data_IF_528708973445
#
_entry.id   IF_528708973445
#
_cell.length_a   1.000
_cell.length_b   1.000
_cell.length_c   1.000
_cell.angle_alpha   90.00
_cell.angle_beta   90.00
_cell.angle_gamma   90.00
#
_symmetry.space_group_name_H-M   'P 1'
#
loop_
_entity.id
_entity.type
_entity.pdbx_description
1 polymer ?
#
# COMPACT_ATOMS: atom_id res chain seq x y z
N UNK A 1 -0.94 41.01 -48.99
CA UNK A 1 -0.76 39.74 -49.09
C UNK A 1 -1.17 38.89 -47.57
N UNK A 2 -1.92 38.33 -47.32
CA UNK A 2 -2.30 37.44 -45.87
C UNK A 2 -1.61 35.98 -46.25
N UNK A 3 -0.83 35.63 -45.38
CA UNK A 3 -0.34 34.52 -45.51
C UNK A 3 -1.24 33.82 -44.99
N UNK A 4 -2.19 33.13 -45.63
CA UNK A 4 -3.02 32.03 -45.43
C UNK A 4 -2.24 30.76 -44.55
N UNK A 5 -1.64 30.94 -43.12
CA UNK A 5 -0.80 30.08 -42.43
C UNK A 5 -2.48 28.45 -42.55
N UNK A 6 -2.31 27.88 -43.53
CA UNK A 6 -3.08 26.43 -43.31
C UNK A 6 -2.92 25.78 -42.21
N UNK A 7 -3.02 25.48 -40.89
CA UNK A 7 -2.42 24.19 -39.72
C UNK A 7 -2.63 23.39 -40.72
N UNK A 8 -1.30 22.53 -41.11
CA UNK A 8 -1.50 21.21 -41.25
C UNK A 8 -1.23 20.47 -40.11
N UNK A 9 -2.60 20.00 -40.00
CA UNK A 9 -2.56 18.67 -39.53
C UNK A 9 -2.10 17.00 -39.63
N UNK A 10 -0.86 17.11 -39.05
CA UNK A 10 -0.85 15.51 -39.04
C UNK A 10 -1.73 14.37 -38.40
N UNK A 11 -2.41 13.47 -38.97
CA UNK A 11 -3.73 12.44 -38.72
C UNK A 11 -3.13 11.58 -38.19
N UNK A 12 -2.66 11.06 -36.65
CA UNK A 12 -2.35 9.92 -36.36
C UNK A 12 -2.95 8.89 -37.08
N UNK A 13 -2.36 7.15 -36.93
CA UNK A 13 -2.93 6.41 -37.27
C UNK A 13 -3.88 5.65 -36.07
N UNK A 14 -3.86 6.13 -34.74
CA UNK A 14 -4.92 6.09 -34.04
C UNK A 14 -4.65 7.15 -32.69
N UNK A 15 -5.89 7.64 -32.39
CA UNK A 15 -6.11 8.51 -31.07
C UNK A 15 -7.22 7.42 -29.95
N UNK A 16 -6.61 8.08 -29.01
CA UNK A 16 -6.98 7.54 -27.74
C UNK A 16 -8.14 8.56 -26.69
N UNK A 17 -9.10 8.16 -26.38
CA UNK A 17 -10.19 9.36 -25.52
C UNK A 17 -10.95 8.54 -24.28
N UNK A 18 -10.74 9.01 -23.05
CA UNK A 18 -11.43 8.57 -22.13
C UNK A 18 -12.89 9.88 -21.91
N UNK A 19 -13.75 9.23 -21.93
CA UNK A 19 -15.26 9.95 -21.84
C UNK A 19 -16.29 9.20 -20.61
N UNK A 20 -17.03 10.35 -19.88
CA UNK A 20 -17.71 9.60 -18.88
C UNK A 20 -19.09 9.24 -19.50
N UNK A 21 -20.03 7.86 -18.88
CA UNK A 21 -21.19 8.02 -19.97
C UNK A 21 -22.02 8.77 -18.82
N UNK A 22 -23.23 9.52 -19.41
CA UNK A 22 -23.78 10.13 -19.02
C UNK A 22 -25.56 9.82 -18.71
N UNK A 23 -25.91 9.76 -17.56
CA UNK A 23 -27.21 9.45 -16.76
C UNK A 23 -27.68 10.41 -18.18
N UNK A 24 -29.31 9.91 -18.43
CA UNK A 24 -30.22 10.65 -18.83
C UNK A 24 -31.85 9.74 -18.24
N UNK A 25 -33.13 10.63 -18.75
CA UNK A 25 -34.31 9.83 -18.11
C UNK A 25 -34.67 8.17 -18.68
N UNK A 26 -33.85 7.74 -19.30
CA UNK A 26 -34.13 6.61 -20.10
C UNK A 26 -32.92 5.25 -20.08
N UNK A 27 -32.14 6.11 -19.15
CA UNK A 27 -30.98 5.21 -18.30
C UNK A 27 -29.78 5.68 -18.97
N UNK A 28 -28.40 5.46 -19.48
CA UNK A 28 -27.37 5.87 -20.03
C UNK A 28 -27.38 5.99 -21.38
N UNK A 29 -26.55 7.03 -21.62
CA UNK A 29 -25.97 7.64 -23.10
C UNK A 29 -24.81 7.74 -22.91
N UNK A 30 -23.95 7.66 -24.64
CA UNK A 30 -22.44 8.06 -24.12
C UNK A 30 -22.49 9.48 -25.78
N UNK A 31 -21.92 10.38 -25.34
CA UNK A 31 -22.20 11.79 -26.52
C UNK A 31 -20.54 11.58 -26.68
N UNK A 32 -19.95 11.20 -28.40
CA UNK A 32 -18.68 11.55 -28.68
C UNK A 32 -19.09 12.58 -28.98
N UNK A 33 -18.31 13.81 -28.56
CA UNK A 33 -17.97 15.02 -29.24
C UNK A 33 -16.93 15.37 -29.56
N UNK A 34 -16.20 15.61 -30.57
CA UNK A 34 -15.18 16.09 -30.62
C UNK A 34 -14.44 15.99 -32.27
N UNK A 35 -13.40 17.49 -32.18
CA UNK A 35 -12.47 18.12 -33.53
C UNK A 35 -12.17 16.87 -34.21
N UNK A 36 -12.12 15.78 -33.61
CA UNK A 36 -11.59 14.71 -34.27
C UNK A 36 -12.00 13.55 -34.90
N UNK A 37 -13.29 13.51 -34.74
CA UNK A 37 -14.31 12.95 -35.58
C UNK A 37 -14.40 13.21 -37.09
N UNK A 38 -13.79 13.80 -37.66
CA UNK A 38 -13.79 14.74 -39.08
C UNK A 38 -12.35 14.10 -39.50
N UNK A 39 -11.44 14.20 -38.60
CA UNK A 39 -9.80 13.70 -38.95
C UNK A 39 -10.20 12.05 -39.36
N UNK A 40 -10.87 11.08 -38.76
CA UNK A 40 -10.84 9.95 -38.43
C UNK A 40 -12.09 9.44 -39.76
N UNK A 41 -12.64 10.49 -40.83
CA UNK A 41 -13.42 10.26 -41.53
C UNK A 41 -15.33 10.21 -41.25
N UNK A 42 -15.28 10.40 -39.79
CA UNK A 42 -16.35 10.64 -39.20
C UNK A 42 -17.02 12.43 -39.10
N UNK A 43 -17.39 12.47 -40.59
CA UNK A 43 -17.70 13.84 -41.48
C UNK A 43 -19.40 13.81 -40.75
N UNK A 44 -19.69 15.36 -40.60
CA UNK A 44 -20.96 16.00 -40.85
C UNK A 44 -21.96 14.87 -41.61
N UNK A 45 -23.00 14.50 -40.94
CA UNK A 45 -23.73 13.50 -42.49
C UNK A 45 -23.11 12.79 -42.61
N UNK A 46 -21.54 11.96 -42.44
CA UNK A 46 -21.87 10.89 -43.09
C UNK A 46 -22.56 9.36 -41.83
N UNK A 47 -22.52 8.88 -42.71
CA UNK A 47 -23.18 7.36 -42.17
C UNK A 47 -22.69 6.18 -41.73
N UNK A 48 -23.11 5.63 -40.34
CA UNK A 48 -22.25 5.22 -39.35
C UNK A 48 -23.42 3.73 -39.06
N UNK A 49 -22.62 2.93 -38.52
CA UNK A 49 -23.27 1.40 -37.74
C UNK A 49 -22.93 1.34 -36.81
N UNK A 50 -23.41 1.13 -35.73
CA UNK A 50 -23.06 0.99 -34.34
C UNK A 50 -23.64 -0.31 -33.62
N UNK A 51 -22.34 -1.52 -33.45
CA UNK A 51 -22.43 -2.55 -33.50
C UNK A 51 -21.84 -3.32 -32.47
N UNK A 52 -22.36 -4.14 -31.32
CA UNK A 52 -21.69 -4.68 -30.13
C UNK A 52 -20.62 -5.56 -30.62
N UNK A 53 -19.82 -5.15 -29.97
CA UNK A 53 -18.09 -6.18 -29.58
C UNK A 53 -18.14 -7.28 -29.27
N UNK A 54 -19.48 -7.68 -28.29
CA UNK A 54 -19.83 -8.68 -26.81
C UNK A 54 -20.43 -8.00 -25.79
N UNK A 55 -21.23 -8.97 -25.12
CA UNK A 55 -21.62 -8.64 -23.73
C UNK A 55 -20.64 -8.21 -22.87
N UNK A 56 -20.66 -6.82 -22.61
CA UNK A 56 -19.58 -6.22 -21.73
C UNK A 56 -18.56 -5.76 -22.17
N UNK A 57 -18.10 -5.79 -23.38
CA UNK A 57 -16.60 -5.59 -24.25
C UNK A 57 -16.99 -4.84 -25.10
N UNK A 58 -18.32 -4.13 -24.87
CA UNK A 58 -18.50 -2.32 -25.23
C UNK A 58 -18.96 -2.83 -26.95
N UNK A 59 -18.77 -1.32 -27.96
CA UNK A 59 -19.18 -1.02 -29.22
C UNK A 59 -18.43 -0.73 -30.19
N UNK A 60 -18.43 -1.48 -31.34
CA UNK A 60 -17.65 -0.57 -32.71
C UNK A 60 -18.66 0.14 -33.69
N UNK A 61 -17.82 1.05 -33.80
CA UNK A 61 -18.49 2.41 -34.81
C UNK A 61 -17.98 2.68 -35.50
N UNK A 62 -18.58 1.99 -37.07
CA UNK A 62 -18.14 1.77 -38.39
C UNK A 62 -18.77 2.62 -39.40
N UNK A 63 -17.54 3.84 -40.35
CA UNK A 63 -18.65 4.31 -41.54
C UNK A 63 -18.84 3.46 -42.56
N UNK A 64 -20.43 3.63 -43.12
CA UNK A 64 -20.61 2.85 -43.86
C UNK A 64 -20.36 3.73 -45.48
N UNK A 65 -20.24 2.84 -46.40
CA UNK A 65 -20.36 3.42 -47.85
C UNK A 65 -21.92 4.45 -47.98
N UNK A 66 -21.62 4.93 -49.43
CA UNK A 66 -22.15 5.82 -49.98
C UNK A 66 -23.60 5.61 -50.10
N UNK A 67 -23.79 4.57 -50.54
CA UNK A 67 -24.81 3.51 -50.98
C UNK A 67 -25.77 2.90 -50.06
N UNK A 68 -25.08 2.70 -48.85
CA UNK A 68 -25.95 1.96 -48.00
C UNK A 68 -27.60 3.02 -47.20
N UNK A 69 -28.20 2.16 -47.58
CA UNK A 69 -29.58 3.24 -47.29
C UNK A 69 -29.97 2.72 -45.48
N UNK A 70 -29.50 2.06 -44.91
CA UNK A 70 -29.23 1.82 -43.72
C UNK A 70 -28.52 2.24 -42.92
N UNK A 71 -28.69 3.73 -41.94
CA UNK A 71 -27.37 3.94 -40.82
C UNK A 71 -27.79 5.34 -40.60
N UNK A 72 -27.19 5.21 -39.47
CA UNK A 72 -27.22 6.37 -38.24
C UNK A 72 -26.22 7.73 -39.01
N UNK A 73 -26.51 8.88 -38.65
CA UNK A 73 -25.71 10.10 -39.58
C UNK A 73 -25.12 10.68 -38.14
N UNK A 74 -23.65 10.92 -38.62
CA UNK A 74 -22.75 11.95 -37.58
C UNK A 74 -23.54 13.63 -37.76
N UNK A 75 -24.07 13.34 -36.46
CA UNK A 75 -24.39 14.84 -35.97
C UNK A 75 -23.66 16.37 -35.95
N UNK A 76 -24.24 17.53 -36.33
CA UNK A 76 -23.46 18.19 -36.05
C UNK A 76 -24.22 19.32 -34.68
N UNK A 77 -23.24 20.30 -33.81
CA UNK A 77 -23.87 21.20 -32.95
C UNK A 77 -22.73 22.49 -33.28
N UNK A 78 -23.98 23.30 -33.19
CA UNK A 78 -23.06 24.61 -33.01
C UNK A 78 -22.74 25.01 -31.60
N UNK A 79 -21.71 25.37 -31.28
CA UNK A 79 -21.54 26.75 -29.80
C UNK A 79 -21.08 27.98 -30.09
N UNK A 80 -22.39 28.75 -30.22
CA UNK A 80 -22.55 30.69 -30.39
C UNK A 80 -21.20 30.92 -29.55
N UNK A 81 -21.21 30.56 -28.35
CA UNK A 81 -20.02 31.38 -27.39
C UNK A 81 -18.31 30.73 -27.96
N UNK A 82 -18.26 30.02 -28.83
CA UNK A 82 -17.11 30.33 -29.67
C UNK A 82 -16.60 30.48 -30.75
N UNK A 83 -15.44 31.51 -30.57
CA UNK A 83 -15.35 32.48 -31.97
C UNK A 83 -14.34 31.64 -32.55
N UNK A 84 -13.62 30.17 -32.08
CA UNK A 84 -13.17 29.43 -33.22
C UNK A 84 -13.51 28.26 -33.09
N UNK A 85 -13.61 27.66 -34.19
CA UNK A 85 -14.61 26.66 -34.01
C UNK A 85 -15.66 26.16 -33.47
N UNK A 86 -16.55 26.62 -34.28
CA UNK A 86 -17.94 26.76 -33.50
C UNK A 86 -18.77 25.27 -33.63
N UNK A 87 -18.52 25.04 -34.66
CA UNK A 87 -19.81 23.94 -35.22
C UNK A 87 -18.32 22.22 -35.13
N UNK A 88 -18.77 21.55 -34.10
CA UNK A 88 -18.19 20.11 -33.40
C UNK A 88 -18.89 19.14 -34.08
N UNK A 89 -18.69 17.82 -34.51
CA UNK A 89 -19.03 16.99 -34.68
C UNK A 89 -19.48 16.04 -34.14
N UNK A 90 -20.29 15.11 -33.77
CA UNK A 90 -20.85 14.76 -32.77
C UNK A 90 -20.88 13.03 -33.25
N UNK A 91 -21.42 12.43 -32.04
CA UNK A 91 -21.86 10.92 -32.34
C UNK A 91 -22.78 10.61 -31.20
N UNK A 92 -24.11 10.23 -31.08
CA UNK A 92 -25.09 10.37 -29.92
C UNK A 92 -25.65 8.96 -29.74
N UNK A 93 -24.77 8.05 -29.08
CA UNK A 93 -25.61 6.99 -28.76
C UNK A 93 -26.70 6.88 -27.51
N UNK A 94 -27.78 6.38 -27.84
CA UNK A 94 -29.20 6.30 -27.05
C UNK A 94 -29.46 4.95 -26.72
N UNK A 95 -29.05 4.12 -27.87
CA UNK A 95 -29.86 3.02 -28.08
C UNK A 95 -29.84 1.93 -26.54
N UNK A 96 -30.87 2.00 -25.71
CA UNK A 96 -30.67 1.03 -24.01
C UNK A 96 -30.06 0.21 -24.04
N UNK A 97 -30.70 -0.77 -25.22
CA UNK A 97 -30.13 -2.24 -25.62
C UNK A 97 -28.85 -2.05 -25.97
N UNK A 98 -28.12 -1.32 -26.70
CA UNK A 98 -26.85 -1.51 -27.28
C UNK A 98 -25.95 -1.70 -26.31
N UNK A 99 -26.31 -0.28 -25.26
CA UNK A 99 -25.45 0.24 -24.54
C UNK A 99 -25.54 -0.42 -22.96
N UNK A 100 -26.69 -1.29 -22.77
CA UNK A 100 -27.17 -2.23 -21.47
C UNK A 100 -26.16 -3.55 -21.79
N UNK A 101 -26.02 -3.51 -23.12
CA UNK A 101 -25.51 -4.99 -23.26
C UNK A 101 -23.65 -4.95 -23.53
N UNK A 102 -23.53 -3.69 -24.05
CA UNK A 102 -21.77 -2.98 -24.09
C UNK A 102 -20.80 -3.13 -23.03
N UNK A 103 -21.68 -2.58 -22.13
CA UNK A 103 -21.09 -1.71 -20.53
C UNK A 103 -22.00 -2.50 -19.80
N UNK A 104 -20.71 -3.03 -18.44
CA UNK A 104 -21.36 -3.48 -17.64
C UNK A 104 -22.35 -2.30 -16.35
N UNK A 105 -23.11 -2.37 -15.61
CA UNK A 105 -23.82 -1.37 -14.68
C UNK A 105 -23.42 -0.38 -14.29
N UNK A 106 -22.13 -1.13 -13.95
CA UNK A 106 -21.37 -0.55 -13.04
C UNK A 106 -20.12 0.56 -13.78
N UNK A 107 -19.89 0.37 -15.13
CA UNK A 107 -19.39 0.99 -16.00
C UNK A 107 -19.61 3.31 -15.92
N UNK A 108 -18.84 3.61 -15.26
CA UNK A 108 -18.94 5.31 -15.48
C UNK A 108 -18.31 5.19 -16.37
N UNK A 109 -16.86 5.25 -16.47
CA UNK A 109 -16.12 5.64 -17.79
C UNK A 109 -15.51 4.72 -18.87
N UNK A 110 -15.60 5.16 -20.29
CA UNK A 110 -15.94 4.17 -21.14
C UNK A 110 -13.80 4.74 -21.82
N UNK A 111 -13.21 4.11 -22.79
CA UNK A 111 -11.65 4.25 -23.34
C UNK A 111 -12.28 4.45 -24.80
N UNK A 112 -12.26 5.20 -25.06
CA UNK A 112 -12.47 5.19 -26.87
C UNK A 112 -11.31 5.22 -27.53
N UNK A 113 -11.02 4.77 -28.94
CA UNK A 113 -10.02 4.67 -29.77
C UNK A 113 -10.41 5.12 -30.83
N UNK A 114 -9.99 5.62 -31.76
CA UNK A 114 -10.25 6.65 -32.74
C UNK A 114 -9.02 6.03 -34.13
N UNK A 115 -9.31 5.53 -35.10
CA UNK A 115 -9.28 4.76 -35.92
C UNK A 115 -9.51 5.41 -37.73
N UNK A 116 -9.19 5.43 -38.76
CA UNK A 116 -10.06 5.92 -39.93
C UNK A 116 -11.18 5.23 -39.99
N UNK A 117 -11.82 5.19 -40.04
CA UNK A 117 -13.43 4.24 -40.78
C UNK A 117 -13.59 3.54 -39.38
N UNK A 118 -13.36 3.59 -38.05
CA UNK A 118 -13.60 2.70 -37.12
C UNK A 118 -13.16 3.84 -35.48
N UNK A 119 -14.13 3.20 -34.64
CA UNK A 119 -14.46 3.73 -33.13
C UNK A 119 -14.60 2.57 -33.01
N UNK A 120 -13.42 2.40 -31.82
CA UNK A 120 -13.77 1.01 -30.76
C UNK A 120 -13.99 1.83 -29.53
N UNK A 121 -15.32 1.75 -28.69
CA UNK A 121 -15.75 2.26 -27.23
C UNK A 121 -15.51 0.98 -26.32
N UNK A 122 -14.37 0.89 -25.16
CA UNK A 122 -14.59 -0.40 -24.54
C UNK A 122 -15.06 0.20 -23.28
N UNK A 123 -15.81 -0.63 -22.11
CA UNK A 123 -15.47 0.18 -20.62
C UNK A 123 -14.23 0.19 -20.14
N UNK A 124 -14.43 1.34 -19.26
CA UNK A 124 -13.18 0.87 -18.27
C UNK A 124 -13.67 0.41 -16.60
N UNK A 125 -13.12 -0.04 -16.12
CA UNK A 125 -12.91 -0.66 -14.96
C UNK A 125 -13.77 0.46 -13.92
N UNK A 126 -14.63 0.05 -13.14
CA UNK A 126 -15.09 0.84 -12.33
C UNK A 126 -14.44 0.01 -11.18
N UNK A 127 -13.21 0.70 -10.57
CA UNK A 127 -12.62 0.62 -9.39
C UNK A 127 -12.83 0.13 -8.09
N UNK A 128 -13.59 0.84 -7.77
CA UNK A 128 -14.91 1.03 -6.62
C UNK A 128 -15.78 -0.24 -6.32
N UNK A 129 -16.43 0.13 -7.82
CA UNK A 129 -17.46 -1.66 -7.73
C UNK A 129 -16.22 -2.65 -7.54
N UNK A 130 -15.73 -2.84 -8.63
CA UNK A 130 -15.13 -3.80 -8.66
C UNK A 130 -14.65 -4.57 -7.10
N UNK A 131 -13.56 -3.67 -6.44
CA UNK A 131 -13.24 -3.57 -4.91
C UNK A 131 -14.48 -4.14 -4.16
N UNK A 132 -15.47 -3.78 -3.99
CA UNK A 132 -16.82 -3.46 -3.17
C UNK A 132 -16.77 -5.30 -3.90
N UNK A 133 -17.43 -5.82 -4.55
CA UNK A 133 -17.40 -6.53 -5.31
C UNK A 133 -16.33 -7.91 -4.93
N UNK A 134 -15.20 -7.49 -4.63
CA UNK A 134 -14.01 -8.61 -4.34
C UNK A 134 -14.33 -8.72 -2.98
N UNK A 135 -14.57 -7.51 -2.24
CA UNK A 135 -14.68 -7.74 -0.82
C UNK A 135 -16.15 -8.84 -0.44
N UNK A 136 -17.00 -8.63 -0.79
CA UNK A 136 -18.13 -9.72 -0.48
C UNK A 136 -17.80 -10.75 -0.95
N UNK A 137 -16.85 -11.30 -1.81
CA UNK A 137 -16.76 -12.88 -2.04
C UNK A 137 -15.07 -13.17 -1.02
N UNK A 138 -14.60 -12.32 -0.68
CA UNK A 138 -13.64 -12.56 0.13
C UNK A 138 -13.76 -13.61 1.38
N UNK A 139 -12.88 -13.99 2.09
CA UNK A 139 -13.11 -15.09 3.18
C UNK A 139 -12.01 -14.28 3.97
N UNK A 140 -12.00 -13.04 4.83
CA UNK A 140 -10.78 -12.53 4.96
C UNK A 140 -9.25 -12.71 4.61
N UNK A 141 -9.22 -12.60 3.04
CA UNK A 141 -7.82 -13.29 2.52
C UNK A 141 -7.10 -11.73 2.64
N UNK A 142 -5.93 -11.48 3.08
CA UNK A 142 -5.25 -10.51 3.07
C UNK A 142 -3.41 -10.85 2.66
N UNK A 143 -3.55 -9.28 1.48
CA UNK A 143 -1.85 -9.43 0.84
C UNK A 143 -1.01 -8.74 2.07
N UNK A 144 -0.04 -9.52 2.41
CA UNK A 144 0.63 -9.07 3.55
C UNK A 144 2.54 -8.87 2.64
N UNK A 145 2.56 -7.10 2.96
CA UNK A 145 4.28 -6.99 2.05
C UNK A 145 5.01 -6.57 3.22
N UNK A 146 6.45 -7.11 3.13
CA UNK A 146 7.05 -6.31 3.88
C UNK A 146 7.50 -6.85 5.59
N UNK A 147 6.85 -8.13 5.69
CA UNK A 147 6.76 -8.75 6.78
C UNK A 147 7.22 -10.09 7.14
N UNK A 148 8.55 -10.01 8.11
CA UNK A 148 9.02 -11.25 8.59
C UNK A 148 7.95 -12.03 9.65
N UNK A 149 6.85 -11.70 9.71
CA UNK A 149 5.56 -12.77 10.52
C UNK A 149 5.26 -11.86 11.69
N UNK A 150 5.99 -11.08 12.54
CA UNK A 150 4.85 -10.48 14.14
C UNK A 150 3.36 -9.63 13.30
N UNK A 151 3.58 -8.94 12.28
CA UNK A 151 2.54 -8.91 11.71
C UNK A 151 1.08 -9.74 11.17
N UNK A 152 1.98 -10.79 10.34
CA UNK A 152 1.05 -12.22 10.23
C UNK A 152 0.37 -12.58 11.43
N UNK A 153 1.00 -13.02 12.48
CA UNK A 153 0.31 -13.64 13.65
C UNK A 153 -0.73 -12.91 14.32
N UNK A 154 0.05 -11.24 14.22
CA UNK A 154 -1.59 -10.62 14.52
C UNK A 154 -2.73 -10.79 14.01
N UNK A 155 -2.89 -10.52 12.73
CA UNK A 155 -3.08 -10.75 11.96
C UNK A 155 -3.97 -11.91 11.64
N UNK A 156 -3.61 -12.80 11.43
CA UNK A 156 -4.27 -14.32 11.90
C UNK A 156 -5.10 -14.44 13.65
N UNK A 157 -4.77 -13.76 14.36
CA UNK A 157 -5.16 -13.84 15.66
C UNK A 157 -6.25 -13.00 15.78
N UNK A 158 -6.31 -11.94 15.00
CA UNK A 158 -7.44 -10.93 14.62
C UNK A 158 -8.31 -12.02 13.44
N UNK A 159 -8.45 -13.01 12.67
CA UNK A 159 -9.30 -13.70 12.17
C UNK A 159 -8.85 -13.22 10.61
N UNK A 160 -7.63 -12.84 10.34
CA UNK A 160 -7.57 -12.63 9.02
C UNK A 160 -6.67 -13.80 8.24
N UNK A 161 -7.19 -14.32 6.81
CA UNK A 161 -6.09 -15.34 6.56
C UNK A 161 -4.63 -14.82 5.85
N UNK A 162 -3.57 -14.92 6.02
CA UNK A 162 -2.82 -14.55 5.15
C UNK A 162 -2.60 -15.16 3.35
N UNK A 163 -3.47 -14.74 2.29
CA UNK A 163 -3.20 -15.84 1.07
C UNK A 163 -2.16 -15.59 0.37
N UNK A 164 -1.36 -13.92 0.62
CA UNK A 164 -0.03 -14.09 -0.06
C UNK A 164 1.10 -13.04 1.21
N UNK A 165 1.81 -14.26 1.13
CA UNK A 165 3.34 -13.26 1.79
C UNK A 165 4.19 -12.67 0.73
N UNK A 166 4.41 -11.35 0.39
CA UNK A 166 5.60 -11.11 0.02
C UNK A 166 6.82 -10.28 1.04
N UNK A 167 7.78 -10.97 0.70
CA UNK A 167 8.89 -11.02 1.81
C UNK A 167 9.56 -10.97 1.52
N UNK A 168 10.73 -10.23 1.14
CA UNK A 168 12.28 -10.13 0.96
C UNK A 168 13.07 -9.40 1.85
N UNK A 169 14.64 -10.18 2.42
CA UNK A 169 15.26 -9.35 3.13
C UNK A 169 16.13 -8.96 2.69
N UNK A 170 16.86 -7.99 2.16
CA UNK A 170 17.95 -7.84 1.39
C UNK A 170 18.97 -8.31 2.02
N UNK A 171 20.20 -8.64 1.61
CA UNK A 171 21.56 -9.28 2.64
C UNK A 171 22.72 -7.77 2.37
N UNK A 172 22.62 -7.71 3.82
CA UNK A 172 23.31 -6.97 4.47
C UNK A 172 24.96 -7.06 4.36
N UNK A 173 25.55 -6.12 4.23
CA UNK A 173 27.58 -6.42 3.94
C UNK A 173 27.78 -6.73 4.81
N UNK A 174 27.60 -7.45 6.32
CA UNK A 174 27.69 -7.94 7.24
C UNK A 174 27.50 -10.07 7.28
N UNK A 175 26.38 -10.02 6.23
CA UNK A 175 25.84 -11.57 6.30
C UNK A 175 27.07 -12.39 5.10
N UNK A 176 27.12 -13.58 5.71
CA UNK A 176 28.06 -14.70 4.78
C UNK A 176 27.63 -15.13 4.09
N UNK A 177 26.05 -15.31 3.87
CA UNK A 177 25.69 -15.95 3.57
C UNK A 177 24.55 -15.31 2.93
N UNK A 178 23.68 -16.08 2.08
CA UNK A 178 22.24 -15.78 1.41
C UNK A 178 21.28 -15.77 2.57
N UNK A 179 20.79 -14.29 2.99
CA UNK A 179 19.93 -14.22 4.06
C UNK A 179 18.49 -13.81 3.51
N UNK A 180 18.08 -14.18 2.40
CA UNK A 180 16.88 -13.22 1.65
C UNK A 180 15.67 -14.07 1.81
N UNK A 181 15.89 -14.90 2.10
CA UNK A 181 14.14 -15.84 2.88
C UNK A 181 14.33 -15.64 4.26
N UNK A 182 15.38 -15.37 5.13
CA UNK A 182 15.14 -15.58 6.37
C UNK A 182 13.14 -15.25 7.28
N UNK A 183 12.99 -13.88 6.45
CA UNK A 183 12.11 -13.04 7.35
C UNK A 183 10.73 -13.84 6.63
N UNK A 184 10.86 -14.38 5.24
CA UNK A 184 9.58 -15.76 4.68
C UNK A 184 9.82 -17.13 5.77
N UNK A 185 10.52 -17.87 5.83
CA UNK A 185 10.85 -18.57 6.57
C UNK A 185 10.69 -18.44 8.18
N UNK A 186 11.09 -17.75 8.43
CA UNK A 186 10.08 -17.45 10.14
C UNK A 186 8.47 -16.49 10.13
N UNK A 187 8.45 -16.36 9.17
CA UNK A 187 6.71 -16.01 8.82
C UNK A 187 5.91 -17.68 8.44
N UNK A 188 6.69 -18.71 7.85
CA UNK A 188 5.99 -19.29 7.21
C UNK A 188 5.99 -21.01 8.76
N UNK A 189 6.89 -20.41 9.95
CA UNK A 189 6.78 -21.06 10.70
C UNK A 189 5.98 -21.30 12.13
N UNK A 190 5.71 -19.69 11.54
CA UNK A 190 4.11 -19.50 12.14
C UNK A 190 2.55 -19.41 11.95
N UNK A 191 2.54 -19.18 10.65
CA UNK A 191 1.40 -18.91 9.80
C UNK A 191 1.21 -19.77 8.67
N UNK A 192 0.04 -19.80 7.98
CA UNK A 192 0.06 -20.43 6.95
C UNK A 192 -0.18 -19.07 5.85
N UNK A 193 0.64 -19.58 4.43
CA UNK A 193 0.59 -18.78 3.87
C UNK A 193 0.60 -19.74 2.79
N UNK A 194 -1.02 -19.28 1.67
CA UNK A 194 -0.91 -19.73 0.31
C UNK A 194 0.18 -19.61 -1.01
N UNK A 195 0.38 -18.43 -1.07
CA UNK A 195 1.49 -17.74 -1.93
C UNK A 195 2.52 -17.09 -1.38
N UNK A 196 3.38 -17.49 -1.40
CA UNK A 196 4.95 -17.02 -1.47
C UNK A 196 5.57 -16.27 -2.05
N UNK A 197 5.91 -15.22 -1.64
CA UNK A 197 7.27 -14.38 -3.06
C UNK A 197 8.41 -13.91 -2.26
N UNK A 198 9.25 -14.29 -2.40
CA UNK A 198 10.79 -14.12 -2.09
C UNK A 198 11.06 -13.57 -2.91
N UNK A 199 10.73 -12.15 -3.49
CA UNK A 199 11.26 -11.01 -4.19
C UNK A 199 11.42 -10.01 -4.11
N UNK A 200 12.23 -9.48 -4.34
CA UNK A 200 12.57 -7.39 -3.96
C UNK A 200 11.48 -7.05 -4.72
N UNK A 201 10.71 -6.27 -3.52
CA UNK A 201 9.37 -5.41 -3.76
C UNK A 201 9.32 -4.58 -4.91
N UNK A 202 10.96 -3.86 -5.46
CA UNK A 202 11.85 -2.78 -6.04
C UNK A 202 11.71 -3.52 -7.49
N UNK A 203 12.04 -4.84 -7.30
CA UNK A 203 12.25 -5.36 -8.82
C UNK A 203 11.21 -6.34 -9.04
N UNK A 204 10.20 -5.99 -8.63
CA UNK A 204 8.65 -7.58 -8.75
C UNK A 204 8.21 -7.17 -10.57
N UNK A 205 7.79 -7.94 -10.85
CA UNK A 205 7.01 -8.24 -12.70
C UNK A 205 5.99 -8.24 -11.98
N UNK A 206 5.20 -6.89 -11.47
CA UNK A 206 3.64 -6.89 -10.66
C UNK A 206 2.93 -7.64 -11.44
N UNK A 207 2.70 -7.50 -12.83
CA UNK A 207 1.90 -8.18 -13.89
C UNK A 207 1.89 -10.10 -13.78
N UNK A 208 2.80 -10.45 -13.84
CA UNK A 208 3.50 -11.98 -13.43
C UNK A 208 2.63 -12.56 -12.15
N UNK A 209 2.82 -11.73 -10.99
CA UNK A 209 2.71 -12.05 -9.63
C UNK A 209 1.26 -11.61 -9.92
N UNK A 210 0.45 -10.59 -10.27
CA UNK A 210 -0.66 -10.65 -10.36
C UNK A 210 -1.68 -12.15 -11.42
N UNK A 211 -0.77 -12.13 -12.27
CA UNK A 211 -1.77 -13.09 -12.86
C UNK A 211 -1.66 -14.69 -11.90
N UNK A 212 -0.15 -15.16 -11.42
CA UNK A 212 -0.07 -15.75 -10.35
C UNK A 212 -1.84 -16.04 -9.67
N UNK A 213 -1.81 -14.76 -8.70
CA UNK A 213 -2.81 -14.65 -7.91
C UNK A 213 -4.18 -14.23 -7.92
N UNK A 214 -4.21 -14.92 -9.38
CA UNK A 214 -5.40 -14.22 -10.03
C UNK A 214 -6.74 -15.03 -9.72
N UNK A 215 -6.83 -15.79 -9.11
CA UNK A 215 -7.65 -16.59 -8.03
C UNK A 215 -8.06 -16.01 -7.24
N UNK A 216 -7.41 -14.97 -5.95
CA UNK A 216 -7.55 -14.65 -4.67
C UNK A 216 -8.26 -13.40 -4.47
N UNK A 217 -9.06 -13.42 -3.86
CA UNK A 217 -10.49 -12.22 -3.10
C UNK A 217 -9.98 -11.49 -2.49
N UNK A 218 -8.73 -10.70 -2.24
CA UNK A 218 -8.32 -10.02 -1.17
C UNK A 218 -9.41 -9.06 -0.56
N UNK A 219 -9.37 -9.34 0.73
CA UNK A 219 -9.91 -7.95 1.89
C UNK A 219 -9.49 -7.13 2.12
N UNK A 220 -7.85 -7.56 2.14
CA UNK A 220 -7.78 -6.34 2.89
C UNK A 220 -5.44 -6.24 2.14
N UNK A 221 -4.70 -5.46 1.69
CA UNK A 221 -3.79 -5.38 1.55
C UNK A 221 -2.94 -4.32 2.98
N UNK A 222 -1.60 -5.34 3.47
CA UNK A 222 -1.28 -4.39 4.73
C UNK A 222 0.45 -4.65 3.94
N UNK A 223 1.37 -3.30 4.25
CA UNK A 223 2.40 -3.44 3.97
C UNK A 223 2.97 -2.37 5.09
N UNK A 224 4.44 -3.07 5.38
CA UNK A 224 5.15 -2.30 6.06
C UNK A 224 6.76 -2.22 5.75
N UNK A 225 6.70 -0.92 4.94
CA UNK A 225 7.32 -0.72 3.86
C UNK A 225 8.87 0.08 4.76
N UNK A 226 9.89 -0.18 4.16
CA UNK A 226 11.46 0.12 4.94
C UNK A 226 11.62 1.56 5.18
N UNK A 227 11.84 1.78 6.94
CA UNK A 227 11.84 2.55 7.50
C UNK A 227 13.22 3.09 7.44
N UNK A 228 13.84 2.62 7.27
CA UNK A 228 15.86 3.24 7.05
C UNK A 228 15.77 4.70 6.92
N UNK A 229 15.48 5.18 5.99
CA UNK A 229 15.52 6.28 5.33
C UNK A 229 14.68 7.76 5.75
N UNK A 230 13.82 7.06 6.89
CA UNK A 230 13.01 7.96 7.11
C UNK A 230 12.92 8.00 8.95
N UNK A 231 13.70 7.22 9.16
CA UNK A 231 13.93 7.04 10.59
C UNK A 231 14.94 8.20 11.14
N UNK A 232 14.69 8.85 12.32
CA UNK A 232 15.69 9.53 12.72
C UNK A 232 16.71 8.97 13.66
N UNK A 233 17.37 7.51 13.76
CA UNK A 233 17.95 6.54 13.56
C UNK A 233 19.59 6.77 12.99
N UNK A 234 19.03 6.67 11.71
CA UNK A 234 19.82 6.64 10.55
C UNK A 234 20.26 7.99 10.47
N UNK A 235 21.63 8.77 10.64
CA UNK A 235 22.26 10.11 10.46
C UNK A 235 22.09 10.58 8.98
N UNK A 236 21.62 12.00 9.17
CA UNK A 236 21.24 12.80 7.61
C UNK A 236 22.67 12.39 6.61
N UNK A 237 23.83 12.08 6.83
CA UNK A 237 24.97 12.07 5.76
C UNK A 237 24.85 10.72 5.65
N UNK A 238 24.08 9.45 5.93
CA UNK A 238 24.14 8.12 5.81
C UNK A 238 22.53 7.67 4.59
N UNK A 239 22.01 8.68 4.83
CA UNK A 239 20.40 9.23 4.17
C UNK A 239 21.19 9.92 2.51
N UNK A 240 21.63 10.93 2.68
CA UNK A 240 22.51 11.44 1.52
C UNK A 240 23.31 10.70 0.75
N UNK A 241 24.68 9.48 1.05
CA UNK A 241 25.50 8.55 0.70
C UNK A 241 24.31 7.65 -0.25
N UNK A 242 23.15 7.05 0.81
CA UNK A 242 22.29 6.01 0.48
C UNK A 242 21.70 6.32 -1.14
N UNK A 243 21.02 7.92 -1.45
CA UNK A 243 20.63 8.45 -2.61
C UNK A 243 21.88 8.25 -3.71
N UNK A 244 22.99 8.76 -3.09
CA UNK A 244 23.59 8.97 -4.01
C UNK A 244 24.27 7.28 -4.46
N UNK A 245 24.35 6.47 -4.10
CA UNK A 245 24.75 4.84 -4.33
C UNK A 245 23.67 4.04 -4.17
N UNK A 246 22.48 4.79 -4.53
CA UNK A 246 21.02 3.96 -5.47
C UNK A 246 20.70 3.13 -3.99
N UNK A 247 21.07 3.13 -2.62
CA UNK A 247 20.85 1.75 -2.16
C UNK A 247 19.65 2.39 -0.82
N UNK A 248 19.04 3.77 -1.55
CA UNK A 248 17.59 3.99 -0.52
C UNK A 248 16.39 3.83 -0.72
N UNK A 249 15.73 3.36 -0.20
CA UNK A 249 14.46 2.79 -0.12
C UNK A 249 13.44 3.66 -0.17
N UNK A 250 13.99 5.26 -0.25
CA UNK A 250 12.81 6.02 -0.46
C UNK A 250 11.68 5.81 -2.00
N UNK A 251 12.20 5.51 -2.87
CA UNK A 251 11.34 5.00 -3.69
C UNK A 251 10.41 4.29 -3.54
N UNK A 252 10.43 2.99 -2.90
CA UNK A 252 9.67 1.88 -2.58
C UNK A 252 8.22 2.31 -2.56
N UNK A 253 8.00 3.12 -2.33
CA UNK A 253 6.22 4.11 -2.53
C UNK A 253 5.93 3.96 -3.45
N UNK A 254 6.39 4.00 -4.35
CA UNK A 254 6.49 3.54 -5.89
C UNK A 254 5.49 2.19 -6.16
N UNK A 255 6.82 1.14 -5.81
CA UNK A 255 6.27 -0.18 -6.02
C UNK A 255 5.20 -0.43 -5.52
N UNK A 256 5.22 -0.82 -4.07
CA UNK A 256 3.98 -0.29 -3.04
C UNK A 256 2.15 0.35 -3.84
N UNK A 257 2.27 1.44 -4.49
CA UNK A 257 1.50 1.84 -5.26
C UNK A 257 1.16 1.41 -6.41
N UNK A 258 1.63 0.52 -7.26
CA UNK A 258 1.82 -0.32 -8.62
C UNK A 258 1.43 -1.81 -7.95
N UNK A 259 1.36 -1.98 -6.92
CA UNK A 259 0.79 -3.47 -6.05
C UNK A 259 -0.63 -2.84 -6.21
N UNK A 260 -0.61 -1.83 -4.96
CA UNK A 260 -2.18 -1.49 -4.83
C UNK A 260 -3.08 -1.32 -5.81
N UNK A 261 -2.30 -0.73 -6.69
CA UNK A 261 -3.47 -0.14 -8.27
C UNK A 261 -3.47 -0.99 -8.94
N UNK A 262 -2.72 -2.18 -9.03
CA UNK A 262 -2.77 -3.65 -10.06
C UNK A 262 -4.34 -4.25 -9.71
N UNK A 263 -3.62 -4.93 -8.20
CA UNK A 263 -4.49 -5.54 -7.27
C UNK A 263 -6.13 -5.34 -6.75
N UNK A 264 -6.07 -3.78 -6.93
CA UNK A 264 -7.30 -3.21 -6.52
C UNK A 264 -7.76 -3.38 -5.16
N UNK A 265 -7.16 -3.41 -4.16
CA UNK A 265 -7.67 -4.27 -2.62
C UNK A 265 -8.55 -3.15 -2.19
N UNK A 266 -9.69 -3.97 -1.49
CA UNK A 266 -10.96 -2.89 -1.20
C UNK A 266 -10.15 -2.29 0.09
N UNK A 267 -9.36 -2.59 1.06
CA UNK A 267 -8.33 -1.65 1.98
C UNK A 267 -7.21 -2.47 1.57
N UNK A 268 -6.28 -0.91 2.62
CA UNK A 268 -5.45 -1.12 2.18
C UNK A 268 -4.72 -0.38 3.96
N UNK A 269 -3.94 -0.92 4.64
CA UNK A 269 -3.33 -0.73 5.71
C UNK A 269 -1.65 -0.54 5.41
N UNK A 270 -0.91 0.52 5.98
CA UNK A 270 0.53 0.80 5.50
C UNK A 270 0.65 1.12 6.83
N UNK A 271 2.12 0.75 7.70
CA UNK A 271 2.69 1.04 8.73
C UNK A 271 3.91 1.76 8.54
N UNK A 272 4.32 2.80 9.18
CA UNK A 272 5.64 3.42 9.04
C UNK A 272 6.20 3.85 10.46
N UNK A 273 7.87 4.50 10.19
CA UNK A 273 7.68 5.47 11.26
C UNK A 273 7.09 6.58 11.09
N UNK A 274 6.72 7.26 12.36
CA UNK A 274 5.52 9.10 12.11
C UNK A 274 6.36 9.73 10.72
N UNK A 275 7.28 9.66 10.50
CA UNK A 275 8.54 10.62 9.56
C UNK A 275 8.12 10.67 8.19
N UNK A 276 7.61 9.32 7.65
CA UNK A 276 7.22 8.96 6.48
C UNK A 276 6.31 9.60 6.10
N UNK A 277 5.07 9.17 6.99
CA UNK A 277 3.87 10.11 6.31
C UNK A 277 3.73 11.32 6.40
N UNK A 278 4.80 12.12 6.63
CA UNK A 278 5.28 13.81 6.44
C UNK A 278 6.14 13.95 5.86
N UNK A 279 6.84 13.07 4.95
CA UNK A 279 7.48 13.11 3.89
C UNK A 279 6.94 13.31 2.70
N UNK A 280 7.64 13.93 1.25
CA UNK A 280 7.06 13.45 0.21
C UNK A 280 6.66 12.27 -0.68
N UNK A 281 7.53 11.41 -0.07
CA UNK A 281 6.82 9.77 -0.28
C UNK A 281 5.57 10.03 0.47
N UNK A 282 5.16 9.54 2.01
CA UNK A 282 4.10 9.54 2.43
C UNK A 282 2.81 10.25 1.80
N UNK A 283 3.21 11.85 1.18
CA UNK A 283 2.29 12.60 0.20
C UNK A 283 2.12 12.02 -1.20
N UNK A 284 2.87 11.68 -1.50
CA UNK A 284 3.03 11.49 -2.89
C UNK A 284 2.14 9.90 -2.64
N UNK A 285 2.02 9.29 -1.43
CA UNK A 285 1.19 7.85 -1.47
C UNK A 285 -0.22 8.17 -1.00
N UNK A 286 -0.59 9.29 -0.08
CA UNK A 286 -1.88 9.18 0.02
C UNK A 286 -2.24 10.34 -0.90
N UNK A 287 -1.93 11.09 -1.96
CA UNK A 287 -2.54 11.76 -2.75
C UNK A 287 -2.72 10.45 -3.97
N UNK A 288 -1.87 9.76 -4.26
CA UNK A 288 -2.13 8.63 -5.27
C UNK A 288 -2.87 7.86 -4.86
N UNK A 289 -3.34 7.38 -3.53
CA UNK A 289 -4.42 6.93 -2.70
C UNK A 289 -5.74 7.22 -3.75
N UNK A 290 -5.78 8.25 -2.83
CA UNK A 290 -6.97 9.39 -2.86
C UNK A 290 -7.58 9.22 -4.67
N UNK A 291 -6.24 9.53 -5.38
CA UNK A 291 -6.93 9.27 -7.08
C UNK A 291 -7.19 8.23 -7.64
N UNK A 292 -6.97 6.87 -6.64
CA UNK A 292 -7.16 5.77 -7.12
C UNK A 292 -8.63 5.40 -6.46
N UNK A 293 -9.27 6.37 -5.77
CA UNK A 293 -10.63 6.40 -5.49
C UNK A 293 -10.94 5.71 -3.88
N UNK A 294 -9.57 5.63 -3.20
CA UNK A 294 -9.63 5.56 -2.05
C UNK A 294 -10.15 6.65 -0.53
N UNK A 295 -10.57 6.41 0.29
CA UNK A 295 -10.63 7.43 1.40
C UNK A 295 -9.84 6.63 2.30
N UNK A 296 -9.00 8.11 2.37
CA UNK A 296 -7.90 7.42 3.22
C UNK A 296 -7.71 7.96 4.69
N UNK A 297 -6.80 7.33 5.81
CA UNK A 297 -7.21 7.70 7.00
C UNK A 297 -5.68 7.87 7.59
N UNK A 298 -5.30 8.66 8.15
CA UNK A 298 -3.46 8.79 9.11
C UNK A 298 -3.31 9.17 9.89
N UNK A 299 -3.20 8.59 11.14
CA UNK A 299 -2.57 8.52 12.43
C UNK A 299 -1.48 8.13 12.93
N UNK A 300 -1.03 9.29 14.10
CA UNK A 300 0.10 8.54 15.08
C UNK A 300 -0.31 8.07 15.75
N UNK A 301 0.06 6.38 16.41
CA UNK A 301 0.14 5.61 17.33
C UNK A 301 1.55 5.59 18.00
N UNK A 302 1.02 5.57 19.60
CA UNK A 302 1.84 5.66 20.56
C UNK A 302 1.67 4.12 21.56
N UNK A 303 2.15 3.38 21.41
CA UNK A 303 1.94 1.89 22.10
C UNK A 303 2.04 1.85 23.67
N UNK A 304 2.17 2.93 24.20
CA UNK A 304 1.65 3.44 25.46
C UNK A 304 0.19 3.44 25.85
N UNK A 305 -0.28 3.93 25.05
CA UNK A 305 -1.83 4.28 24.96
C UNK A 305 -2.71 3.22 24.68
N UNK A 306 -2.09 2.10 23.89
CA UNK A 306 -2.70 0.99 23.93
C UNK A 306 -2.47 -0.51 24.31
N UNK A 307 -1.63 -0.16 25.72
CA UNK A 307 -1.52 -1.48 26.78
C UNK A 307 0.08 -1.91 26.13
N UNK A 308 0.68 -1.36 25.25
CA UNK A 308 2.10 -1.55 25.18
C UNK A 308 3.20 -1.38 26.12
N UNK A 309 4.05 -2.00 26.14
CA UNK A 309 5.05 -1.98 27.30
C UNK A 309 6.28 -0.42 27.15
N UNK A 310 6.28 -0.48 25.76
CA UNK A 310 7.52 0.72 24.73
C UNK A 310 6.66 1.94 24.91
N UNK A 311 7.86 2.80 24.64
CA UNK A 311 7.87 4.05 24.28
C UNK A 311 7.68 4.37 22.60
N UNK A 312 7.23 2.51 21.88
CA UNK A 312 7.76 2.60 20.63
C UNK A 312 6.12 3.83 20.06
N UNK A 313 6.64 4.91 19.05
CA UNK A 313 5.71 5.66 18.00
C UNK A 313 5.47 5.47 16.90
N UNK A 314 4.63 4.36 15.94
CA UNK A 314 4.67 4.49 14.56
C UNK A 314 3.48 5.46 14.18
N UNK A 315 3.59 5.63 13.16
CA UNK A 315 1.96 6.39 11.73
C UNK A 315 1.41 5.09 10.81
N UNK A 316 0.48 4.83 11.29
CA UNK A 316 -0.43 4.14 10.23
C UNK A 316 -1.89 5.08 9.51
N UNK A 317 -1.59 4.32 7.97
CA UNK A 317 -2.16 4.88 7.14
C UNK A 317 -3.54 3.41 6.93
N UNK A 318 -4.72 4.11 7.21
CA UNK A 318 -5.67 3.53 6.79
C UNK A 318 -6.41 3.81 5.31
N UNK A 319 -6.75 3.13 4.06
CA UNK A 319 -7.32 3.54 3.02
C UNK A 319 -8.18 2.30 2.66
N UNK A 320 -9.52 2.99 2.08
CA UNK A 320 -10.86 1.98 2.19
C UNK A 320 -11.49 2.52 0.67
N UNK A 321 -12.00 1.34 -0.01
CA UNK A 321 -12.67 2.31 -0.97
C UNK A 321 -13.76 1.77 -0.66
N UNK A 322 -14.13 0.83 -0.05
CA UNK A 322 -15.40 0.42 1.07
C UNK A 322 -16.55 1.64 1.27
N UNK A 323 -17.81 1.84 1.25
CA UNK A 323 -18.78 2.70 2.35
C UNK A 323 -17.87 2.30 3.72
N UNK A 324 -17.53 3.17 4.14
CA UNK A 324 -17.21 3.04 5.88
C UNK A 324 -17.29 4.17 6.46
N UNK A 325 -18.11 3.91 7.88
CA UNK A 325 -17.47 5.22 8.64
C UNK A 325 -16.45 4.95 9.75
N UNK A 326 -15.58 4.53 9.00
CA UNK A 326 -14.46 3.65 9.95
C UNK A 326 -13.71 5.48 10.89
N UNK A 327 -13.28 4.65 11.79
CA UNK A 327 -12.55 5.65 13.05
C UNK A 327 -11.24 4.96 13.40
N UNK A 328 -10.11 5.73 13.49
CA UNK A 328 -9.11 5.42 13.96
C UNK A 328 -9.01 4.80 15.72
N UNK A 329 -9.01 3.64 16.01
CA UNK A 329 -9.00 3.16 17.40
C UNK A 329 -8.49 5.02 18.44
N UNK A 330 -9.74 4.89 19.68
CA UNK A 330 -8.87 5.40 20.45
C UNK A 330 -8.44 4.97 21.66
N UNK A 331 -7.47 5.67 22.13
CA UNK A 331 -6.37 5.21 23.22
C UNK A 331 -7.25 4.03 23.98
N UNK A 332 -6.97 3.15 24.75
CA UNK A 332 -7.31 2.14 25.92
C UNK A 332 -6.96 1.95 26.75
N UNK A 333 -5.66 1.00 27.69
CA UNK A 333 -5.14 1.72 28.49
C UNK A 333 -4.11 1.58 28.65
N UNK A 334 -3.43 2.37 29.26
CA UNK A 334 -1.81 2.43 30.25
C UNK A 334 -1.34 1.77 30.80
N UNK A 335 -0.50 1.57 31.33
CA UNK A 335 0.14 0.63 31.90
C UNK A 335 0.15 1.39 33.08
N UNK A 336 -0.01 0.64 34.35
CA UNK A 336 0.07 1.56 35.58
C UNK A 336 1.30 0.50 36.61
N UNK A 337 1.58 -0.46 36.12
CA UNK A 337 2.64 -1.12 36.88
C UNK A 337 4.37 -1.28 36.48
N UNK A 338 5.02 -0.80 37.37
CA UNK A 338 6.34 -0.81 36.44
C UNK A 338 6.49 -2.11 36.04
N UNK A 339 7.34 -1.92 35.33
CA UNK A 339 8.23 -2.92 34.04
C UNK A 339 8.55 -4.28 34.85
N UNK A 340 9.71 -3.54 35.85
CA UNK A 340 10.39 -4.34 36.94
C UNK A 340 9.63 -5.76 37.14
N UNK A 341 8.62 -5.32 38.08
CA UNK A 341 7.62 -5.81 38.53
C UNK A 341 6.49 -7.26 37.42
N UNK A 342 6.39 -6.23 36.46
CA UNK A 342 5.34 -6.94 35.93
C UNK A 342 5.81 -8.31 35.33
N UNK A 343 6.94 -8.19 34.52
CA UNK A 343 8.30 -8.70 33.85
C UNK A 343 9.25 -9.88 34.80
N UNK A 344 8.78 -9.86 36.18
CA UNK A 344 9.50 -10.68 37.02
C UNK A 344 11.52 -10.26 36.97
N UNK A 345 12.16 -8.89 36.33
CA UNK A 345 13.37 -8.81 36.40
C UNK A 345 13.99 -9.49 37.22
N UNK A 346 13.78 -9.28 38.46
CA UNK A 346 14.55 -9.49 39.87
C UNK A 346 14.92 -11.28 39.59
N UNK A 347 13.98 -11.64 39.20
CA UNK A 347 14.18 -13.09 39.07
C UNK A 347 15.05 -13.93 37.75
N UNK A 348 15.47 -12.74 36.51
CA UNK A 348 15.68 -13.45 35.32
C UNK A 348 17.15 -12.80 35.40
N UNK A 349 17.76 -11.51 36.55
CA UNK A 349 18.85 -11.66 36.60
C UNK A 349 19.48 -12.55 37.83
N UNK A 350 18.42 -13.38 38.85
CA UNK A 350 19.18 -14.26 39.29
C UNK A 350 19.24 -15.46 39.02
N UNK A 351 18.55 -15.74 38.01
CA UNK A 351 18.36 -17.13 36.74
C UNK A 351 19.83 -17.00 35.69
N UNK A 352 20.35 -15.80 35.61
CA UNK A 352 21.01 -15.05 34.67
C UNK A 352 20.65 -15.31 33.29
N UNK A 353 19.05 -15.26 32.93
CA UNK A 353 19.14 -15.28 31.86
C UNK A 353 19.43 -13.56 30.97
N UNK A 354 19.51 -12.66 31.92
CA UNK A 354 19.70 -11.08 31.71
C UNK A 354 21.71 -11.25 32.25
N UNK A 355 22.13 -11.19 31.54
CA UNK A 355 23.43 -10.64 31.21
C UNK A 355 24.29 -9.53 31.84
N UNK A 356 24.78 -9.70 33.04
CA UNK A 356 25.24 -8.15 33.44
C UNK A 356 26.39 -7.76 32.59
N UNK A 357 26.40 -6.46 31.93
CA UNK A 357 27.14 -5.95 31.05
C UNK A 357 27.83 -4.48 31.74
N UNK A 358 27.77 -4.30 33.18
CA UNK A 358 27.99 -2.99 33.84
C UNK A 358 29.69 -2.25 33.63
N UNK A 359 30.47 -3.46 33.12
CA UNK A 359 31.95 -2.91 32.60
C UNK A 359 31.87 -2.55 31.54
N UNK A 360 30.96 -3.21 30.73
CA UNK A 360 31.48 -3.18 29.25
C UNK A 360 31.49 -1.57 28.42
N UNK A 361 32.50 -1.46 27.13
CA UNK A 361 32.58 -0.30 27.16
C UNK A 361 31.56 0.48 26.35
N UNK A 362 30.75 0.05 25.71
CA UNK A 362 29.53 0.25 24.74
C UNK A 362 28.60 0.90 25.56
N UNK A 363 28.66 0.20 27.05
CA UNK A 363 27.52 0.54 27.92
C UNK A 363 27.89 2.34 28.70
N UNK A 364 29.34 1.61 29.22
CA UNK A 364 29.92 2.76 29.51
C UNK A 364 30.30 4.27 29.10
N UNK A 365 30.39 3.68 27.65
CA UNK A 365 30.27 5.30 26.25
C UNK A 365 29.27 5.54 26.75
N UNK A 366 27.79 4.81 26.34
CA UNK A 366 26.49 5.38 26.75
C UNK A 366 26.11 6.44 27.29
N UNK A 367 26.67 5.62 29.11
CA UNK A 367 26.29 6.49 30.37
C UNK A 367 26.94 7.90 29.77
N UNK A 368 28.34 7.70 29.32
CA UNK A 368 29.28 9.34 29.45
C UNK A 368 28.45 10.41 28.65
N UNK A 369 27.67 9.50 27.61
CA UNK A 369 27.25 10.39 26.38
C UNK A 369 25.47 10.31 26.66
N UNK A 370 24.64 10.38 27.52
CA UNK A 370 23.87 10.06 27.65
C UNK A 370 22.97 8.95 26.97
N UNK A 371 23.26 8.36 25.86
CA UNK A 371 22.92 7.94 24.66
C UNK A 371 22.38 6.51 24.86
N UNK A 372 22.96 6.22 26.33
CA UNK A 372 22.03 4.98 26.99
C UNK A 372 20.41 4.69 27.38
N UNK A 373 20.14 3.52 26.75
CA UNK A 373 18.38 3.84 26.80
C UNK A 373 18.13 3.33 28.27
N UNK A 374 18.15 3.25 29.63
CA UNK A 374 17.71 2.58 30.47
C UNK A 374 16.12 2.36 30.66
N UNK A 375 15.93 0.99 31.09
CA UNK A 375 15.28 0.48 31.87
C UNK A 375 15.21 0.08 33.39
N UNK A 376 14.27 0.85 34.21
CA UNK A 376 14.72 1.21 35.60
C UNK A 376 13.79 0.52 36.15
N UNK A 377 13.76 0.42 37.62
CA UNK A 377 12.77 0.07 38.59
C UNK A 377 11.15 0.41 38.81
N UNK A 378 11.49 2.03 38.31
CA UNK A 378 10.27 3.04 38.70
C UNK A 378 9.37 2.44 36.84
N UNK A 379 10.01 2.41 35.76
CA UNK A 379 9.85 2.74 34.09
C UNK A 379 8.55 1.50 34.51
N UNK A 380 7.36 2.74 34.03
CA UNK A 380 6.28 2.04 33.57
C UNK A 380 6.30 1.76 32.21
N UNK A 381 7.31 2.02 31.30
CA UNK A 381 7.54 1.87 29.98
C UNK A 381 9.13 1.81 29.92
N UNK A 382 9.38 1.00 28.81
CA UNK A 382 10.72 0.61 28.19
C UNK A 382 10.89 1.86 27.02
N UNK A 383 12.23 1.85 26.64
CA UNK A 383 12.62 3.00 25.25
C UNK A 383 12.23 2.13 24.39
N UNK A 384 12.21 2.39 22.85
CA UNK A 384 11.61 1.88 22.14
C UNK A 384 13.07 0.64 21.82
N UNK A 385 12.69 -0.31 21.54
CA UNK A 385 13.30 -1.27 20.47
C UNK A 385 14.13 -0.92 19.50
N UNK A 386 14.95 -1.12 19.20
CA UNK A 386 15.56 -0.80 18.02
C UNK A 386 16.06 -2.24 17.40
N UNK A 387 16.27 -2.45 15.89
CA UNK A 387 16.89 -3.41 15.28
C UNK A 387 18.61 -3.63 15.49
N UNK A 388 18.91 -2.92 15.93
CA UNK A 388 20.38 -3.00 16.17
C UNK A 388 20.63 -3.29 17.83
N UNK A 389 19.83 -3.91 18.57
CA UNK A 389 19.45 -3.98 20.03
C UNK A 389 20.94 -5.17 20.01
N UNK A 390 20.60 -6.35 19.21
CA UNK A 390 21.67 -7.65 19.47
C UNK A 390 23.12 -7.33 19.15
N UNK A 391 23.50 -6.03 18.87
CA UNK A 391 24.85 -5.22 18.70
C UNK A 391 25.33 -4.66 19.72
N UNK A 392 25.05 -4.46 20.90
CA UNK A 392 25.18 -3.80 22.05
C UNK A 392 25.68 -3.05 22.36
N UNK A 393 25.30 -1.56 21.54
CA UNK A 393 25.79 -0.84 20.95
C UNK A 393 25.44 0.43 21.92
N UNK A 394 25.84 2.04 22.37
CA UNK A 394 25.79 2.73 23.25
C UNK A 394 24.64 3.38 23.28
N UNK A 395 23.75 3.08 22.71
CA UNK A 395 22.51 3.49 22.14
C UNK A 395 21.45 2.23 22.55
N UNK A 396 22.01 0.81 22.74
CA UNK A 396 20.99 0.10 23.36
C UNK A 396 20.08 0.55 24.49
N UNK A 397 19.05 -1.08 24.87
CA UNK A 397 18.54 -0.83 25.48
C UNK A 397 18.84 -1.81 26.66
N UNK A 398 19.23 -1.16 27.94
CA UNK A 398 19.81 -1.96 28.76
C UNK A 398 19.04 -1.50 30.01
N UNK A 399 19.13 -2.56 31.18
CA UNK A 399 18.08 -2.54 32.29
C UNK A 399 19.09 -2.08 34.10
N UNK A 400 18.99 -1.11 34.16
CA UNK A 400 19.50 -0.84 35.25
C UNK A 400 18.88 -0.81 36.69
N UNK A 401 19.40 -1.65 37.10
CA UNK A 401 19.36 -2.23 38.90
C UNK A 401 20.30 -1.29 39.61
N UNK A 402 19.19 -0.41 40.55
CA UNK A 402 19.61 1.15 41.12
C UNK A 402 20.23 0.39 42.47
N UNK A 403 19.60 -0.76 43.31
CA UNK A 403 20.11 -1.15 44.52
C UNK A 403 20.84 -1.84 44.55
N UNK A 404 22.06 -1.98 43.61
CA UNK A 404 23.43 -2.59 43.44
C UNK A 404 24.27 -1.90 42.02
N UNK A 405 23.57 -0.61 41.79
CA UNK A 405 24.16 -0.09 40.45
C UNK A 405 24.54 -0.86 39.71
N UNK A 406 23.95 -2.54 39.08
CA UNK A 406 24.67 -3.00 38.13
C UNK A 406 23.48 -2.45 36.92
N UNK A 407 24.54 -2.89 35.85
CA UNK A 407 23.35 -2.31 34.32
C UNK A 407 23.60 -4.06 33.95
N UNK A 408 22.57 -4.68 33.09
CA UNK A 408 22.12 -5.94 32.76
C UNK A 408 21.96 -5.48 31.12
N UNK A 409 22.24 -6.50 30.26
CA UNK A 409 21.50 -6.90 28.66
C UNK A 409 20.24 -7.41 28.72
N UNK A 410 19.64 -7.19 27.61
CA UNK A 410 18.03 -7.39 27.66
C UNK A 410 18.40 -9.10 27.19
N UNK A 411 17.71 -9.76 26.95
CA UNK A 411 17.53 -11.12 26.55
C UNK A 411 16.57 -10.86 25.27
N UNK A 412 16.56 -12.11 24.42
CA UNK A 412 15.28 -11.71 23.13
C UNK A 412 13.79 -12.35 24.05
N UNK A 413 14.10 -13.18 24.61
CA UNK A 413 12.76 -13.71 25.15
C UNK A 413 12.31 -11.99 25.74
N UNK A 414 12.82 -10.95 26.46
CA UNK A 414 12.42 -10.11 27.10
C UNK A 414 12.01 -8.88 26.20
N UNK A 415 12.64 -8.90 25.13
CA UNK A 415 12.33 -7.89 23.87
C UNK A 415 11.18 -8.41 23.44
N UNK A 416 10.96 -9.35 23.08
CA UNK A 416 9.98 -10.13 22.75
C UNK A 416 8.37 -9.86 23.51
N UNK A 417 8.23 -10.24 24.78
CA UNK A 417 7.50 -9.64 25.94
C UNK A 417 7.44 -8.29 26.16
N UNK A 418 8.49 -7.46 25.96
CA UNK A 418 8.06 -6.38 25.72
C UNK A 418 7.03 -5.31 24.78
N UNK A 419 7.43 -6.30 23.60
CA UNK A 419 7.03 -5.38 22.23
C UNK A 419 5.19 -6.58 22.30
N UNK A 420 5.43 -7.62 22.98
CA UNK A 420 3.70 -8.01 23.25
C UNK A 420 3.72 -9.13 22.55
N UNK A 421 5.47 -9.42 21.49
CA UNK A 421 5.01 -10.43 20.28
C UNK A 421 5.05 -12.31 21.20
N UNK A 422 4.15 -12.74 20.93
CA UNK A 422 3.97 -14.02 20.67
C UNK A 422 4.20 -14.97 19.47
N UNK A 423 5.29 -15.32 19.06
CA UNK A 423 6.07 -16.29 17.87
C UNK A 423 6.92 -16.87 18.44
N UNK A 424 6.92 -18.11 17.32
CA UNK A 424 8.21 -18.81 17.39
C UNK A 424 9.04 -18.69 16.58
N UNK A 425 10.38 -18.40 17.10
CA UNK A 425 11.68 -18.19 16.33
C UNK A 425 12.68 -19.15 16.08
N UNK A 426 12.33 -20.60 16.54
CA UNK A 426 13.29 -21.34 15.86
C UNK A 426 14.15 -21.54 14.50
N UNK A 427 12.94 -20.84 13.70
CA UNK A 427 13.92 -20.92 12.19
C UNK A 427 14.24 -20.10 11.84
N UNK A 428 14.84 -18.77 13.10
CA UNK A 428 15.79 -18.18 12.57
C UNK A 428 16.93 -17.81 14.02
N UNK A 429 18.16 -17.18 13.51
CA UNK A 429 19.03 -17.61 14.70
C UNK A 429 19.02 -16.29 15.31
N UNK A 430 19.36 -16.48 17.13
CA UNK A 430 19.11 -15.51 17.96
C UNK A 430 19.71 -13.74 17.53
N UNK A 431 20.62 -13.61 16.32
CA UNK A 431 20.74 -12.19 15.66
C UNK A 431 19.73 -11.59 14.89
N UNK A 432 18.90 -12.69 14.44
CA UNK A 432 17.90 -12.49 13.40
C UNK A 432 17.14 -11.88 14.24
N UNK A 433 16.83 -12.97 14.97
CA UNK A 433 15.11 -12.70 16.56
C UNK A 433 15.20 -11.85 16.67
N UNK A 434 16.32 -10.67 16.98
CA UNK A 434 16.74 -9.80 17.60
C UNK A 434 16.10 -8.21 17.01
N UNK A 435 16.81 -8.92 15.51
CA UNK A 435 16.59 -8.09 14.26
C UNK A 435 14.97 -7.51 14.26
N UNK A 436 14.43 -8.51 14.21
CA UNK A 436 13.15 -8.91 13.94
C UNK A 436 12.10 -8.44 14.88
N UNK A 437 12.47 -8.84 16.00
CA UNK A 437 11.92 -7.91 16.64
C UNK A 437 11.98 -6.60 17.03
N UNK A 438 13.22 -5.96 17.17
CA UNK A 438 13.89 -4.38 16.81
C UNK A 438 13.02 -3.87 15.49
N UNK A 439 12.94 -4.40 14.60
CA UNK A 439 12.02 -4.05 13.59
C UNK A 439 10.32 -4.13 13.41
N UNK A 440 9.85 -4.88 14.05
CA UNK A 440 8.39 -5.21 13.81
C UNK A 440 7.64 -4.26 14.53
N UNK A 441 6.18 -4.16 14.01
CA UNK A 441 5.30 -3.55 15.29
C UNK A 441 5.34 -3.55 16.97
N UNK A 442 4.67 -3.13 17.23
CA UNK A 442 4.35 -3.48 18.71
C UNK A 442 2.76 -4.27 18.59
N UNK A 443 2.94 -5.00 18.84
CA UNK A 443 1.12 -5.92 19.06
C UNK A 443 0.30 -5.81 19.38
N UNK A 444 0.26 -4.78 20.48
CA UNK A 444 -0.79 -4.95 21.43
C UNK A 444 -1.13 -3.58 20.83
N UNK A 445 -0.92 -2.16 20.11
CA UNK A 445 -0.95 -1.32 19.36
C UNK A 445 -1.52 -1.68 17.89
N UNK A 446 -0.72 -2.60 17.12
CA UNK A 446 -1.53 -3.14 15.96
C UNK A 446 -2.37 -3.76 16.09
N UNK A 447 -2.63 -4.99 16.73
CA UNK A 447 -4.29 -5.40 17.27
C UNK A 447 -5.12 -4.39 17.58
N UNK A 448 -5.08 -2.89 17.79
CA UNK A 448 -6.09 -2.22 18.38
C UNK A 448 -6.93 -1.83 16.85
N UNK A 449 -5.74 -1.48 15.93
CA UNK A 449 -6.26 -1.22 14.80
C UNK A 449 -6.86 -2.17 14.06
N UNK A 450 -6.10 -3.52 14.21
CA UNK A 450 -7.13 -4.45 13.17
C UNK A 450 -8.53 -4.96 13.74
N UNK A 451 -8.99 -4.70 15.25
CA UNK A 451 -10.13 -4.52 15.64
C UNK A 451 -11.24 -3.00 15.01
N UNK A 452 -10.37 -2.46 14.35
CA UNK A 452 -10.94 -1.53 13.86
C UNK A 452 -11.30 -1.40 12.83
N UNK A 453 -10.83 -2.18 11.84
CA UNK A 453 -10.88 -2.46 10.33
C UNK A 453 -12.02 -3.27 10.10
N UNK A 454 -11.74 -4.53 11.14
CA UNK A 454 -12.92 -5.46 11.16
C UNK A 454 -14.42 -5.46 11.67
N UNK A 455 -14.51 -3.96 11.70
CA UNK A 455 -15.91 -3.41 12.39
C UNK A 455 -16.92 -2.93 11.32
#
# INVERSE_FOLDING_TARGET
MSANNTLKINIPTIATKQLKLQSCNAGKKLVVSTNWLPLFGFEANAKIKEELIGIGKGIRVSLLEANDTQGKKVYTREYKSRRNNPIETMLDMRSQNLINQAFPEDTEMVHIQFAYGEILITPMCNRKAAAIKQFKKSNNECFLACSSGVDAVSMVKKGFKIETLLEYRPNEKRDKNDMTETGAINALANVEVKHLINEDIMNLDINKIAKLCSKSNYTNATLSLQCDDFSNSKAEKLKELSLEDGSSSIDMVIDAINIISKFNFPTVLIENVPNFFTSDAGKILDLRLNRLGYKTYCDKFDARDYGGLTSRVRGYLFATMLPSDFEMPKPTKKNETPIWKLLNLDERIASGELRDVTHTSSLQEGLKTGRARLLKRDSLYAPTVMKSQNRQAKDSLFIHNDVNNRYYFTSNKLLSELMGIEMNFDAVGKTLESEIVGQSIETPMHEALLDSINK
#
